data_IF_703007907716
#
_entry.id   IF_703007907716
#
_cell.length_a   1.000
_cell.length_b   1.000
_cell.length_c   1.000
_cell.angle_alpha   90.00
_cell.angle_beta   90.00
_cell.angle_gamma   90.00
#
_symmetry.space_group_name_H-M   'P 1'
#
loop_
_entity.id
_entity.type
_entity.pdbx_description
1 polymer ?
#
# COMPACT_ATOMS: atom_id res chain seq x y z
N UNK A 1 5.13 18.08 59.29
CA UNK A 1 5.59 16.66 58.73
C UNK A 1 5.11 17.03 57.21
N UNK A 2 4.53 17.82 56.76
CA UNK A 2 3.95 17.71 55.39
C UNK A 2 4.76 18.27 54.09
N UNK A 3 6.02 18.78 54.42
CA UNK A 3 7.02 19.50 53.45
C UNK A 3 7.26 18.06 52.14
N UNK A 4 7.91 16.63 53.59
CA UNK A 4 8.73 16.04 52.59
C UNK A 4 7.25 14.90 51.33
N UNK A 5 6.46 15.09 51.19
CA UNK A 5 5.64 14.59 50.38
C UNK A 5 5.96 15.04 49.13
N UNK A 6 6.39 16.29 48.92
CA UNK A 6 5.62 17.70 47.15
C UNK A 6 7.54 16.75 46.31
N UNK A 7 8.43 17.08 47.33
CA UNK A 7 9.87 16.77 46.96
C UNK A 7 9.98 15.01 46.39
N UNK A 8 9.03 13.90 46.79
CA UNK A 8 9.35 12.84 46.29
C UNK A 8 8.46 12.63 45.36
N UNK A 9 7.11 13.18 45.28
CA UNK A 9 6.55 13.54 43.92
C UNK A 9 6.91 13.74 42.90
N UNK A 10 7.72 14.84 42.82
CA UNK A 10 8.61 15.28 41.76
C UNK A 10 9.94 14.77 41.21
N UNK A 11 10.46 14.10 42.31
CA UNK A 11 11.56 12.73 41.62
C UNK A 11 11.05 11.62 41.01
N UNK A 12 9.73 11.48 41.75
CA UNK A 12 9.04 10.06 40.96
C UNK A 12 8.53 10.74 39.59
N UNK A 13 7.96 11.82 39.48
CA UNK A 13 7.18 12.40 38.23
C UNK A 13 8.64 12.50 37.08
N UNK A 14 9.59 13.18 37.77
CA UNK A 14 10.99 13.04 36.55
C UNK A 14 11.18 11.70 36.19
N UNK A 15 11.63 10.90 37.19
CA UNK A 15 11.79 9.15 36.44
C UNK A 15 10.77 8.68 36.47
N UNK A 16 9.37 8.81 36.36
CA UNK A 16 8.65 8.76 35.03
C UNK A 16 8.70 9.00 33.76
N UNK A 17 9.00 10.36 33.28
CA UNK A 17 9.48 10.62 32.30
C UNK A 17 10.68 10.22 31.25
N UNK A 18 11.97 9.35 32.28
CA UNK A 18 12.85 9.04 31.87
C UNK A 18 12.73 7.83 31.09
N UNK A 19 11.49 7.06 31.55
CA UNK A 19 10.93 6.12 31.23
C UNK A 19 10.41 5.56 29.72
N UNK A 20 10.47 6.99 28.92
CA UNK A 20 9.51 7.01 27.40
C UNK A 20 11.13 6.68 26.76
N UNK A 21 10.73 5.80 25.97
CA UNK A 21 11.58 5.94 24.87
C UNK A 21 11.59 6.87 23.54
N UNK A 22 13.02 7.12 23.49
CA UNK A 22 12.86 8.74 22.41
C UNK A 22 12.60 8.43 21.00
N UNK A 23 11.63 8.39 20.41
CA UNK A 23 11.02 8.34 19.29
C UNK A 23 11.67 9.29 18.24
N UNK A 24 12.76 8.31 17.73
CA UNK A 24 14.09 9.29 16.62
C UNK A 24 13.11 8.99 15.11
N UNK A 25 13.71 10.31 14.70
CA UNK A 25 13.09 10.16 13.35
C UNK A 25 13.53 8.95 12.55
N UNK A 26 14.55 8.51 12.80
CA UNK A 26 15.00 7.07 12.18
C UNK A 26 14.72 5.73 12.19
N UNK A 27 13.85 5.54 13.96
CA UNK A 27 13.05 4.78 14.34
C UNK A 27 11.74 4.57 13.59
N UNK A 28 11.30 5.63 13.34
CA UNK A 28 10.16 5.82 12.55
C UNK A 28 10.21 5.43 11.34
N UNK A 29 10.82 5.89 10.88
CA UNK A 29 11.42 5.58 9.57
C UNK A 29 11.60 4.64 8.95
N UNK A 30 12.39 3.86 9.56
CA UNK A 30 12.95 2.22 9.97
C UNK A 30 11.78 1.51 10.37
N UNK A 31 10.57 1.85 11.42
CA UNK A 31 9.27 1.08 11.35
C UNK A 31 8.64 1.36 9.94
N UNK A 32 8.29 2.44 9.69
CA UNK A 32 7.46 2.83 8.05
C UNK A 32 7.82 1.90 7.30
N UNK A 33 9.35 1.86 6.87
CA UNK A 33 9.88 1.28 5.79
C UNK A 33 9.55 -0.46 6.30
N UNK A 34 9.99 -1.40 7.19
CA UNK A 34 9.62 -2.46 7.70
C UNK A 34 7.99 -2.89 7.63
N UNK A 35 7.14 -2.19 8.29
CA UNK A 35 5.60 -2.28 7.80
C UNK A 35 5.61 -2.15 6.39
N UNK A 36 5.96 -0.84 5.48
CA UNK A 36 5.71 -1.04 3.98
C UNK A 36 6.00 -1.89 3.36
N UNK A 37 7.20 -2.78 3.65
CA UNK A 37 7.81 -4.07 2.95
C UNK A 37 6.91 -5.33 2.69
N UNK A 38 5.94 -5.29 3.72
CA UNK A 38 4.56 -6.30 4.11
C UNK A 38 3.87 -6.05 3.18
N UNK A 39 3.04 -4.59 2.92
CA UNK A 39 2.76 -4.37 1.73
C UNK A 39 2.88 -4.76 0.47
N UNK A 40 3.88 -4.32 0.18
CA UNK A 40 4.37 -4.30 -1.19
C UNK A 40 4.74 -6.03 -1.49
N UNK A 41 5.16 -7.06 -0.65
CA UNK A 41 5.26 -8.43 -1.16
C UNK A 41 4.31 -8.85 -1.68
N UNK A 42 4.27 -9.24 -2.96
CA UNK A 42 3.05 -10.09 -3.60
C UNK A 42 2.85 -11.41 -3.08
N UNK A 43 1.77 -12.25 -2.90
CA UNK A 43 1.67 -13.43 -1.92
C UNK A 43 2.90 -14.34 -2.69
N UNK A 44 2.62 -14.19 -4.09
CA UNK A 44 3.61 -15.75 -5.35
C UNK A 44 4.92 -15.22 -4.36
N UNK A 45 5.73 -13.67 -4.28
CA UNK A 45 6.80 -13.61 -3.97
C UNK A 45 7.16 -14.37 -2.82
N UNK A 46 5.94 -14.37 -1.55
CA UNK A 46 6.23 -14.76 -0.44
C UNK A 46 6.72 -16.21 -0.02
N UNK A 47 5.95 -16.78 -1.33
CA UNK A 47 5.78 -18.35 -0.87
C UNK A 47 6.61 -18.95 -2.12
N UNK A 48 7.45 -18.22 -3.16
CA UNK A 48 8.31 -18.99 -4.53
C UNK A 48 8.70 -19.77 -3.83
N UNK A 49 8.10 -21.32 -4.41
CA UNK A 49 9.46 -22.31 -4.41
C UNK A 49 9.83 -22.44 -6.01
N UNK A 50 11.56 -23.08 -5.63
CA UNK A 50 12.47 -23.59 -6.96
C UNK A 50 11.35 -24.36 -7.74
N UNK A 51 11.90 -23.77 -8.98
CA UNK A 51 11.29 -24.12 -10.09
C UNK A 51 9.44 -23.93 -10.21
N UNK A 52 8.73 -23.06 -9.72
CA UNK A 52 7.72 -22.36 -9.81
C UNK A 52 7.58 -21.42 -10.59
N UNK A 53 6.85 -20.91 -12.10
CA UNK A 53 6.44 -20.23 -13.05
C UNK A 53 5.09 -19.74 -12.43
N UNK A 54 5.05 -18.26 -11.85
CA UNK A 54 3.93 -16.93 -11.69
C UNK A 54 3.23 -17.07 -13.38
N UNK A 55 2.17 -17.74 -13.55
CA UNK A 55 1.63 -17.48 -15.10
C UNK A 55 0.32 -16.70 -14.52
N UNK A 56 -0.14 -15.57 -15.52
CA UNK A 56 -1.29 -14.49 -15.69
C UNK A 56 -1.73 -14.62 -16.91
N UNK A 57 -3.15 -15.24 -17.03
CA UNK A 57 -3.93 -15.18 -18.26
C UNK A 57 -5.07 -14.22 -17.99
N UNK A 58 -5.31 -13.16 -18.89
CA UNK A 58 -6.34 -12.09 -19.35
C UNK A 58 -6.92 -11.95 -20.41
N UNK A 59 -8.55 -12.05 -20.13
CA UNK A 59 -9.45 -11.98 -21.05
C UNK A 59 -10.51 -10.82 -20.77
N UNK A 60 -10.79 -10.38 -22.26
CA UNK A 60 -12.19 -9.59 -22.43
C UNK A 60 -12.95 -10.18 -22.84
N UNK A 61 -14.21 -9.70 -22.21
CA UNK A 61 -15.29 -10.60 -22.42
C UNK A 61 -16.21 -9.01 -23.40
N UNK A 62 -17.39 -9.63 -24.09
CA UNK A 62 -18.63 -8.92 -24.57
C UNK A 62 -18.40 -7.56 -25.34
N UNK A 63 -17.30 -7.30 -25.56
CA UNK A 63 -16.60 -6.37 -25.81
C UNK A 63 -17.78 -5.06 -26.50
N UNK A 64 -18.85 -5.78 -27.32
CA UNK A 64 -19.57 -5.37 -27.86
C UNK A 64 -19.47 -3.94 -28.95
N UNK A 65 -18.41 -4.06 -29.52
CA UNK A 65 -18.20 -3.01 -30.24
C UNK A 65 -17.57 -1.25 -29.21
N UNK A 66 -17.65 -1.57 -28.03
CA UNK A 66 -17.31 -0.55 -27.47
C UNK A 66 -15.90 -0.53 -27.20
N UNK A 67 -15.34 -0.01 -28.37
CA UNK A 67 -13.60 0.59 -28.45
C UNK A 67 -13.60 1.86 -28.22
N UNK A 68 -13.94 2.62 -28.14
CA UNK A 68 -13.76 4.17 -27.43
C UNK A 68 -14.68 4.26 -26.36
N UNK A 69 -13.59 5.10 -25.25
CA UNK A 69 -14.82 5.39 -23.47
C UNK A 69 -16.06 6.62 -24.05
N UNK A 70 -16.67 6.09 -24.55
CA UNK A 70 -17.75 7.21 -25.61
C UNK A 70 -19.10 6.64 -25.43
N UNK A 71 -20.10 6.76 -24.83
CA UNK A 71 -21.56 7.09 -25.22
C UNK A 71 -21.94 7.29 -26.60
N UNK A 72 -22.43 6.53 -27.81
CA UNK A 72 -22.87 6.98 -29.21
C UNK A 72 -24.80 7.22 -28.37
N UNK A 73 -24.98 6.58 -27.43
CA UNK A 73 -26.35 6.92 -27.48
C UNK A 73 -26.89 8.22 -26.64
N UNK A 74 -25.83 8.67 -25.74
CA UNK A 74 -25.72 10.07 -25.12
C UNK A 74 -25.25 11.43 -25.83
N UNK A 75 -24.58 10.31 -26.65
CA UNK A 75 -23.17 11.67 -27.51
C UNK A 75 -22.37 12.25 -26.76
N UNK A 76 -22.04 11.79 -25.79
CA UNK A 76 -21.06 11.84 -24.53
C UNK A 76 -19.66 10.78 -24.60
N UNK A 77 -19.14 11.82 -23.81
CA UNK A 77 -17.45 10.92 -22.98
C UNK A 77 -18.79 10.29 -21.99
N UNK A 78 -17.89 8.87 -21.95
CA UNK A 78 -17.92 8.01 -20.82
C UNK A 78 -16.79 6.77 -20.08
N UNK A 79 -16.54 7.30 -19.01
CA UNK A 79 -14.89 6.61 -18.57
C UNK A 79 -15.23 5.39 -18.00
N UNK A 80 -16.64 4.79 -18.18
CA UNK A 80 -16.67 3.60 -17.11
C UNK A 80 -16.57 2.32 -18.31
N UNK A 81 -16.77 2.30 -19.65
CA UNK A 81 -16.46 1.58 -20.85
C UNK A 81 -15.25 1.79 -21.91
N UNK A 82 -15.35 1.24 -22.80
CA UNK A 82 -13.86 0.97 -23.88
C UNK A 82 -12.49 0.43 -23.50
N UNK A 83 -12.79 -0.38 -24.99
CA UNK A 83 -11.58 -1.21 -24.74
C UNK A 83 -10.25 -0.37 -24.86
N UNK A 84 -10.01 0.74 -25.35
CA UNK A 84 -9.06 1.60 -25.64
C UNK A 84 -8.68 1.80 -23.39
N UNK A 85 -9.17 1.49 -22.78
CA UNK A 85 -9.41 1.89 -21.49
C UNK A 85 -8.73 0.68 -20.86
N UNK A 86 -9.56 -0.16 -21.29
CA UNK A 86 -9.37 -2.08 -20.62
C UNK A 86 -7.61 -2.22 -21.23
N UNK A 87 -7.38 -1.90 -22.14
CA UNK A 87 -5.95 -2.18 -23.19
C UNK A 87 -5.01 -1.12 -22.05
N UNK A 88 -5.22 -0.03 -21.35
CA UNK A 88 -4.00 0.81 -20.34
C UNK A 88 -4.28 0.32 -19.05
N UNK A 89 -4.89 -0.79 -18.31
CA UNK A 89 -5.22 -1.07 -17.44
C UNK A 89 -4.23 -2.61 -17.68
N UNK A 90 -4.70 -3.18 -18.68
CA UNK A 90 -3.85 -4.51 -19.28
C UNK A 90 -2.41 -4.14 -18.94
N UNK A 91 -2.11 -3.24 -19.82
CA UNK A 91 -0.59 -2.70 -19.82
C UNK A 91 -0.13 -2.53 -18.94
N UNK A 92 -0.47 -1.43 -18.04
CA UNK A 92 -0.02 -1.18 -16.26
C UNK A 92 -0.14 -2.85 -15.36
N UNK A 93 -0.52 -3.80 -15.76
CA UNK A 93 -0.72 -5.00 -15.06
C UNK A 93 0.77 -5.70 -16.10
N UNK A 94 0.58 -5.72 -17.00
CA UNK A 94 2.33 -6.48 -17.69
C UNK A 94 3.22 -5.60 -17.72
N UNK A 95 3.45 -4.14 -17.11
CA UNK A 95 4.72 -3.20 -17.06
C UNK A 95 5.64 -4.24 -15.50
N UNK A 96 4.47 -4.75 -14.89
CA UNK A 96 5.42 -5.39 -13.44
C UNK A 96 6.06 -6.53 -13.95
N UNK A 97 5.63 -7.48 -15.02
CA UNK A 97 6.98 -8.66 -15.28
C UNK A 97 7.66 -8.15 -16.46
N UNK A 98 7.45 -7.36 -17.13
CA UNK A 98 8.41 -6.86 -17.98
C UNK A 98 9.92 -6.21 -17.45
N UNK A 99 10.84 -7.00 -17.04
CA UNK A 99 12.46 -6.78 -16.77
C UNK A 99 13.15 -6.86 -18.43
#
# INVERSE_FOLDING_TARGET
>A
MLRAGLVRSWKQKKAMFRRLHPVSRRSLLAGAAATGALIMLHPFSARAQANQAHLRIMETTDIHVNVLPYDYYADKANDTLGLSRTASLAANVRSHYAL
#
